data_IF_156035875047
#
_entry.id   IF_156035875047
#
_cell.length_a   1.000
_cell.length_b   1.000
_cell.length_c   1.000
_cell.angle_alpha   90.00
_cell.angle_beta   90.00
_cell.angle_gamma   90.00
#
_symmetry.space_group_name_H-M   'P 1'
#
loop_
_entity.id
_entity.type
_entity.pdbx_description
1 polymer ?
#
# COMPACT_ATOMS: atom_id res chain seq x y z
N UNK A 1 11.02 -11.91 -16.13
CA UNK A 1 11.89 -11.82 -16.99
C UNK A 1 12.22 -13.61 -16.82
N UNK A 2 11.20 -14.51 -15.82
CA UNK A 2 10.93 -16.06 -15.63
C UNK A 2 11.81 -16.28 -14.22
N UNK A 3 12.52 -15.23 -13.34
CA UNK A 3 13.32 -15.57 -12.17
C UNK A 3 12.23 -14.55 -11.00
N UNK A 4 12.53 -15.64 -9.65
CA UNK A 4 11.74 -15.53 -8.84
C UNK A 4 12.53 -13.72 -8.17
N UNK A 5 11.78 -12.68 -7.77
CA UNK A 5 12.53 -11.83 -7.39
C UNK A 5 11.57 -11.26 -6.03
N UNK A 6 11.18 -12.00 -5.58
CA UNK A 6 10.20 -11.47 -4.28
C UNK A 6 9.39 -12.51 -4.28
N UNK A 7 7.94 -12.30 -3.30
CA UNK A 7 6.89 -13.06 -3.07
C UNK A 7 5.89 -11.52 -2.27
N UNK A 8 4.11 -12.32 -2.92
CA UNK A 8 3.41 -11.56 -2.39
C UNK A 8 3.40 -12.20 -0.93
N UNK A 9 3.04 -10.89 0.05
CA UNK A 9 3.59 -11.24 1.20
C UNK A 9 1.86 -11.27 1.99
N UNK A 10 1.08 -9.74 2.02
CA UNK A 10 0.01 -9.59 3.23
C UNK A 10 -0.89 -9.21 2.32
N UNK A 11 -2.37 -9.14 2.43
CA UNK A 11 -3.07 -8.13 2.02
C UNK A 11 -3.53 -7.40 3.17
N UNK A 12 -3.90 -5.68 2.81
CA UNK A 12 -4.58 -5.52 4.11
C UNK A 12 -5.71 -4.06 3.47
N UNK A 13 -6.88 -4.50 3.82
CA UNK A 13 -7.98 -3.57 3.16
C UNK A 13 -8.23 -3.24 1.54
N UNK A 14 -7.59 -4.41 0.48
CA UNK A 14 -7.93 -4.30 -0.75
C UNK A 14 -6.16 -3.66 -1.14
N UNK A 15 -4.99 -3.22 -0.32
CA UNK A 15 -3.78 -2.93 -0.40
C UNK A 15 -2.97 -4.90 -0.54
N UNK A 16 -2.69 -5.62 -1.37
CA UNK A 16 -1.29 -6.29 -1.54
C UNK A 16 -0.20 -5.59 -1.46
N UNK A 17 0.43 -6.54 -0.39
CA UNK A 17 1.82 -6.13 -0.36
C UNK A 17 2.64 -7.03 -0.67
N UNK A 18 4.05 -6.71 -1.68
CA UNK A 18 5.14 -7.45 -2.27
C UNK A 18 6.01 -7.08 -1.42
N UNK A 19 7.03 -8.12 -1.24
CA UNK A 19 8.22 -8.34 -0.90
C UNK A 19 9.20 -8.34 -1.75
N UNK A 20 10.02 -7.75 -2.18
CA UNK A 20 10.76 -7.60 -3.53
C UNK A 20 12.42 -7.16 -2.71
N UNK A 21 13.22 -8.40 -3.69
CA UNK A 21 14.64 -8.08 -3.08
C UNK A 21 15.24 -8.50 -1.91
N UNK A 22 16.53 -8.46 -1.49
CA UNK A 22 16.82 -9.09 -0.20
C UNK A 22 17.87 -9.76 -0.48
N UNK A 23 18.45 -10.41 0.70
CA UNK A 23 19.94 -10.66 0.31
C UNK A 23 19.90 -12.24 0.03
N UNK A 24 18.80 -13.15 -0.04
CA UNK A 24 18.10 -14.46 -0.52
C UNK A 24 18.39 -14.30 -1.87
N UNK A 25 17.86 -13.48 -2.32
CA UNK A 25 18.01 -12.69 -4.11
C UNK A 25 18.89 -12.26 -4.60
N UNK A 26 19.46 -11.56 -3.96
CA UNK A 26 20.92 -10.74 -4.52
C UNK A 26 22.01 -12.03 -4.40
N UNK A 27 21.63 -12.79 -3.84
CA UNK A 27 23.22 -13.58 -3.34
C UNK A 27 22.96 -15.32 -3.47
N UNK A 28 21.51 -15.64 -2.88
CA UNK A 28 21.05 -16.97 -2.80
C UNK A 28 20.80 -17.69 -3.87
N UNK A 29 19.96 -16.84 -4.92
CA UNK A 29 20.08 -17.75 -6.00
C UNK A 29 21.45 -17.69 -7.55
N UNK A 30 20.65 -17.79 -8.55
CA UNK A 30 21.44 -17.71 -9.62
C UNK A 30 21.96 -16.24 -9.78
N UNK A 31 22.78 -16.64 -10.46
CA UNK A 31 23.62 -15.12 -11.46
C UNK A 31 22.68 -13.80 -11.45
N UNK A 32 21.48 -14.61 -12.71
CA UNK A 32 20.59 -13.94 -13.68
C UNK A 32 20.14 -13.35 -12.55
N UNK A 33 19.22 -13.89 -11.45
CA UNK A 33 18.22 -13.75 -10.37
C UNK A 33 18.77 -12.14 -9.32
N UNK A 34 20.02 -12.32 -9.30
CA UNK A 34 20.70 -11.42 -8.29
C UNK A 34 20.69 -10.42 -8.93
N UNK A 35 21.08 -10.40 -10.68
CA UNK A 35 21.05 -9.35 -11.97
C UNK A 35 19.78 -8.52 -12.03
N UNK A 36 19.15 -9.29 -11.89
CA UNK A 36 17.41 -8.98 -12.13
C UNK A 36 16.77 -8.32 -10.88
N UNK A 37 17.08 -9.14 -9.94
CA UNK A 37 16.82 -8.60 -8.69
C UNK A 37 17.22 -7.30 -8.47
N UNK A 38 17.99 -6.87 -8.61
CA UNK A 38 19.05 -5.71 -8.47
C UNK A 38 18.48 -4.47 -9.37
N UNK A 39 18.22 -4.74 -10.33
CA UNK A 39 17.71 -4.12 -11.21
C UNK A 39 16.44 -3.88 -10.78
N UNK A 40 15.68 -4.43 -10.54
CA UNK A 40 14.18 -4.57 -9.51
C UNK A 40 13.99 -2.79 -8.93
N UNK A 41 15.00 -3.66 -7.84
CA UNK A 41 15.09 -2.76 -6.41
C UNK A 41 15.66 -1.51 -6.89
N UNK A 42 16.59 -1.16 -7.79
CA UNK A 42 17.29 0.24 -8.64
C UNK A 42 16.35 0.92 -9.19
N UNK A 43 15.07 0.39 -10.29
CA UNK A 43 13.90 0.85 -11.24
C UNK A 43 13.36 0.85 -10.23
N UNK A 44 12.69 0.77 -9.02
CA UNK A 44 11.45 1.08 -8.09
C UNK A 44 12.42 1.82 -6.84
N UNK A 45 13.11 1.89 -6.25
CA UNK A 45 14.03 2.94 -5.87
C UNK A 45 14.05 4.22 -6.41
N UNK A 46 14.24 4.07 -7.89
CA UNK A 46 14.40 5.65 -8.36
C UNK A 46 13.22 6.15 -9.13
N UNK A 47 11.83 5.64 -8.67
CA UNK A 47 10.71 5.87 -8.86
C UNK A 47 9.94 5.54 -10.64
N UNK A 48 10.93 4.54 -10.99
CA UNK A 48 10.73 4.13 -12.21
C UNK A 48 9.99 2.61 -12.34
N UNK A 49 8.85 2.65 -13.52
CA UNK A 49 7.99 1.38 -13.38
C UNK A 49 8.64 0.11 -13.51
N UNK A 50 8.28 -0.97 -12.85
CA UNK A 50 8.52 -2.26 -12.59
C UNK A 50 7.65 -3.01 -13.34
N UNK A 51 7.96 -4.28 -14.53
CA UNK A 51 7.19 -5.28 -14.73
C UNK A 51 7.70 -6.38 -13.67
N UNK A 52 6.11 -6.97 -13.27
CA UNK A 52 6.25 -8.61 -12.53
C UNK A 52 5.26 -9.22 -12.91
N UNK A 53 5.35 -10.42 -12.49
CA UNK A 53 4.12 -11.44 -12.88
C UNK A 53 3.88 -12.61 -11.59
N UNK A 54 3.07 -12.30 -11.34
CA UNK A 54 2.42 -13.39 -10.42
C UNK A 54 2.40 -14.81 -10.22
N UNK A 55 3.30 -15.45 -10.28
CA UNK A 55 3.07 -17.12 -10.26
C UNK A 55 1.74 -17.44 -9.88
N UNK A 56 0.57 -18.05 -11.33
CA UNK A 56 -0.42 -18.23 -10.94
C UNK A 56 -1.24 -17.22 -10.90
N UNK A 57 -1.25 -15.97 -10.62
CA UNK A 57 -1.71 -14.99 -10.76
C UNK A 57 -1.69 -13.80 -11.97
N UNK A 58 -2.05 -12.52 -11.63
CA UNK A 58 -1.51 -11.26 -12.59
C UNK A 58 -0.35 -11.21 -13.42
N UNK A 59 -0.22 -10.55 -14.13
CA UNK A 59 1.14 -9.45 -15.00
C UNK A 59 0.44 -8.12 -13.86
N UNK A 60 1.75 -7.61 -13.59
CA UNK A 60 1.49 -6.20 -13.08
C UNK A 60 2.97 -5.01 -13.46
N UNK A 61 2.33 -4.01 -13.28
CA UNK A 61 3.19 -2.58 -13.80
C UNK A 61 3.10 -2.31 -12.46
N UNK A 62 4.81 -1.31 -11.64
CA UNK A 62 4.23 -0.56 -10.36
C UNK A 62 5.20 0.17 -10.36
N UNK A 63 4.80 1.13 -9.75
CA UNK A 63 5.76 2.46 -10.08
C UNK A 63 5.35 3.24 -8.22
N UNK A 64 6.50 3.46 -7.95
CA UNK A 64 6.27 4.58 -6.23
C UNK A 64 5.28 5.85 -7.08
N UNK A 65 4.11 6.44 -6.22
CA UNK A 65 3.15 7.17 -5.79
C UNK A 65 2.72 7.02 -7.90
N UNK A 66 2.25 6.15 -8.28
CA UNK A 66 1.58 5.91 -9.83
C UNK A 66 0.10 4.86 -9.53
N UNK A 67 -0.66 4.86 -10.01
CA UNK A 67 -1.66 3.59 -10.31
C UNK A 67 -0.87 2.02 -10.96
N UNK A 68 -0.96 1.41 -10.06
CA UNK A 68 -0.53 -0.49 -10.31
C UNK A 68 -1.51 -0.11 -12.29
N UNK A 69 -0.88 -0.71 -12.66
CA UNK A 69 -1.18 -1.39 -13.98
C UNK A 69 -1.77 -2.86 -14.23
N UNK A 70 -3.03 -3.70 -13.79
CA UNK A 70 -3.24 -5.23 -13.77
C UNK A 70 -3.51 -5.55 -14.43
N UNK A 71 -2.97 -6.91 -15.25
CA UNK A 71 -3.25 -7.29 -16.70
C UNK A 71 -3.48 -6.45 -17.39
N UNK A 72 -2.81 -4.93 -18.06
CA UNK A 72 -2.89 -3.97 -18.55
C UNK A 72 -4.25 -3.07 -18.24
N UNK A 73 -4.68 -3.36 -17.43
CA UNK A 73 -5.62 -1.98 -16.91
C UNK A 73 -5.14 -1.22 -15.90
N UNK A 74 -5.17 -0.05 -15.70
CA UNK A 74 -5.07 0.94 -15.10
C UNK A 74 -6.41 1.12 -13.72
N UNK A 75 -5.56 0.86 -12.69
CA UNK A 75 -6.24 0.40 -11.35
C UNK A 75 -6.34 2.03 -10.51
N UNK A 76 -7.68 2.72 -10.51
CA UNK A 76 -8.43 3.77 -10.43
C UNK A 76 -8.31 4.19 -8.97
N UNK A 77 -8.80 2.93 -8.43
CA UNK A 77 -9.75 3.68 -6.69
C UNK A 77 -9.22 2.55 -5.79
N UNK A 78 -9.11 2.95 -4.78
CA UNK A 78 -8.67 2.93 -4.02
C UNK A 78 -10.00 2.16 -2.44
N UNK A 79 -10.97 1.18 -2.37
CA UNK A 79 -12.11 1.21 -1.74
C UNK A 79 -12.17 1.72 -0.52
N UNK A 80 -13.19 3.15 -0.29
CA UNK A 80 -13.36 3.59 1.17
C UNK A 80 -13.53 2.39 2.28
N UNK A 81 -13.61 1.14 2.10
CA UNK A 81 -13.83 0.13 3.12
C UNK A 81 -14.22 -1.21 2.54
N UNK A 82 -14.12 -2.05 3.04
CA UNK A 82 -15.00 -3.39 3.19
C UNK A 82 -16.98 -3.02 2.18
N UNK A 83 -17.47 -4.12 2.16
CA UNK A 83 -19.12 -4.32 1.89
C UNK A 83 -19.31 -3.33 2.96
N UNK A 84 -19.37 -4.25 4.18
CA UNK A 84 -19.91 -4.17 5.62
C UNK A 84 -19.73 -2.39 6.14
N UNK A 85 -18.46 -1.81 5.75
CA UNK A 85 -17.81 -0.38 5.94
C UNK A 85 -19.05 0.57 5.48
N UNK A 86 -19.04 0.12 3.90
CA UNK A 86 -19.79 1.09 2.79
C UNK A 86 -21.32 1.27 3.06
N UNK A 87 -21.86 0.18 3.56
CA UNK A 87 -23.40 -0.28 3.70
C UNK A 87 -23.32 0.63 5.00
N UNK A 88 -22.20 1.04 6.17
CA UNK A 88 -22.88 1.55 7.33
C UNK A 88 -23.07 3.06 6.90
N UNK A 89 -21.36 3.05 6.13
CA UNK A 89 -21.04 4.70 5.69
C UNK A 89 -22.60 5.35 5.04
N UNK A 90 -23.16 4.70 4.40
CA UNK A 90 -24.03 5.25 3.55
C UNK A 90 -25.19 4.75 4.03
N UNK A 91 -25.73 4.05 5.06
CA UNK A 91 -26.66 3.70 5.51
C UNK A 91 -28.41 4.80 5.49
N UNK A 92 -27.65 6.00 5.95
CA UNK A 92 -28.88 6.88 6.03
C UNK A 92 -29.24 8.01 5.08
N UNK A 93 -28.28 7.45 3.81
CA UNK A 93 -28.55 7.86 2.65
C UNK A 93 -29.83 6.84 1.57
N UNK A 94 -29.23 5.24 1.91
CA UNK A 94 -30.08 4.25 1.49
C UNK A 94 -31.44 3.96 1.91
N UNK A 95 -31.82 4.51 3.19
CA UNK A 95 -32.88 4.71 4.12
C UNK A 95 -33.77 5.45 3.61
N UNK A 96 -35.26 4.86 2.94
CA UNK A 96 -36.35 5.79 1.93
C UNK A 96 -36.31 5.13 0.79
N UNK A 97 -35.09 5.24 0.30
CA UNK A 97 -34.68 5.23 -1.54
C UNK A 97 -34.61 3.89 -1.85
N UNK A 98 -34.61 3.22 -1.02
CA UNK A 98 -33.86 0.97 -0.86
C UNK A 98 -34.56 0.60 0.13
N UNK A 99 -35.32 -0.75 -0.43
CA UNK A 99 -35.41 -1.61 0.83
C UNK A 99 -34.63 -2.72 1.58
N UNK A 100 -33.43 -3.01 0.54
CA UNK A 100 -32.31 -3.52 0.76
C UNK A 100 -31.18 -3.13 0.41
N UNK A 101 -29.88 -2.88 0.54
CA UNK A 101 -29.05 -3.03 -0.16
C UNK A 101 -27.68 -3.62 0.65
N UNK A 102 -26.83 -4.62 -0.74
CA UNK A 102 -25.84 -5.46 -0.47
C UNK A 102 -24.80 -5.14 -1.49
N UNK A 103 -24.01 -4.65 -0.71
CA UNK A 103 -22.29 -4.04 -1.09
C UNK A 103 -21.26 -5.73 -1.39
N UNK A 104 -21.16 -5.70 -2.24
CA UNK A 104 -20.48 -6.85 -2.32
C UNK A 104 -19.10 -6.31 -2.63
N UNK A 105 -18.26 -7.69 -1.80
CA UNK A 105 -17.06 -7.16 -1.58
C UNK A 105 -16.05 -8.78 -1.28
N UNK A 106 -15.41 -8.71 -1.49
CA UNK A 106 -14.78 -10.36 -1.67
C UNK A 106 -13.91 -10.39 0.09
N UNK A 107 -14.03 -9.63 0.42
CA UNK A 107 -13.77 -9.89 2.27
C UNK A 107 -15.15 -10.06 2.84
N UNK A 108 -15.51 -8.99 3.59
CA UNK A 108 -17.26 -8.97 3.91
C UNK A 108 -18.27 -8.11 3.23
N UNK A 109 -19.09 -8.88 2.52
CA UNK A 109 -20.29 -8.22 1.91
C UNK A 109 -21.48 -7.79 3.17
N UNK A 110 -21.72 -6.47 2.63
CA UNK A 110 -22.81 -6.59 3.42
C UNK A 110 -23.98 -6.23 3.18
N UNK A 111 -24.71 -6.49 4.16
CA UNK A 111 -26.17 -6.75 4.01
C UNK A 111 -27.29 -5.17 4.85
N UNK A 112 -27.43 -3.94 4.05
CA UNK A 112 -28.05 -3.58 5.12
C UNK A 112 -29.18 -3.38 6.51
N UNK A 113 -30.10 -4.13 5.41
CA UNK A 113 -31.48 -4.45 6.69
C UNK A 113 -30.96 -5.12 7.98
N UNK A 114 -29.77 -5.81 7.88
CA UNK A 114 -29.74 -6.74 9.10
C UNK A 114 -28.46 -6.60 9.61
N UNK A 115 -27.60 -5.33 8.76
CA UNK A 115 -26.36 -4.78 9.59
C UNK A 115 -27.11 -3.53 10.33
N UNK A 116 -26.26 -3.72 11.58
CA UNK A 116 -26.51 -2.45 12.81
C UNK A 116 -27.03 -1.01 12.53
N UNK A 117 -26.17 -0.40 10.93
CA UNK A 117 -26.77 0.17 10.82
C UNK A 117 -28.59 1.00 10.06
N UNK A 118 -28.75 -0.66 9.55
CA UNK A 118 -30.14 -0.46 9.07
C UNK A 118 -30.79 -0.66 10.24
N UNK A 119 -30.25 -1.07 11.40
CA UNK A 119 -31.63 -1.80 12.57
C UNK A 119 -31.76 -0.21 13.23
N UNK A 120 -30.48 0.51 13.85
CA UNK A 120 -30.64 1.85 14.11
C UNK A 120 -31.18 2.79 13.26
N UNK A 121 -31.68 2.75 12.04
CA UNK A 121 -32.23 3.10 11.48
C UNK A 121 -33.90 2.77 11.13
N UNK A 122 -34.57 1.82 11.89
CA UNK A 122 -35.76 1.28 12.12
C UNK A 122 -35.90 0.60 10.97
N UNK A 123 -34.86 0.16 9.67
CA UNK A 123 -35.49 -0.29 8.44
C UNK A 123 -35.85 -1.75 8.81
N UNK A 124 -37.17 -2.21 7.77
CA UNK A 124 -37.67 -3.33 7.84
C UNK A 124 -36.96 -4.58 7.03
N UNK A 125 -36.87 -5.60 8.04
CA UNK A 125 -36.25 -6.33 7.65
C UNK A 125 -36.66 -6.89 6.12
N UNK A 126 -35.46 -7.40 4.93
CA UNK A 126 -36.00 -7.95 3.86
C UNK A 126 -36.74 -8.93 3.17
N UNK A 127 -35.75 -9.98 4.60
CA UNK A 127 -35.99 -11.32 4.36
C UNK A 127 -34.98 -11.77 3.34
N UNK A 128 -33.97 -11.37 2.87
CA UNK A 128 -32.55 -11.58 1.81
C UNK A 128 -31.53 -12.31 3.13
N UNK A 129 -31.69 -13.81 2.10
CA UNK A 129 -31.13 -14.62 2.45
C UNK A 129 -29.75 -14.38 1.63
N UNK A 130 -28.05 -14.90 2.16
CA UNK A 130 -27.25 -14.71 1.55
C UNK A 130 -26.81 -15.97 1.23
N UNK A 131 -25.37 -16.67 1.15
CA UNK A 131 -24.52 -17.31 0.47
C UNK A 131 -23.89 -16.81 1.30
N UNK A 132 -22.61 -17.75 1.49
CA UNK A 132 -21.68 -18.09 2.36
C UNK A 132 -21.39 -17.87 4.23
N UNK A 133 -20.65 -17.61 4.88
CA UNK A 133 -20.41 -17.40 6.17
C UNK A 133 -20.74 -16.33 7.16
N UNK A 134 -22.12 -16.18 7.87
CA UNK A 134 -22.58 -14.94 8.29
C UNK A 134 -21.45 -14.81 10.01
N UNK A 135 -21.21 -13.36 10.00
CA UNK A 135 -20.57 -13.79 10.94
C UNK A 135 -20.94 -12.81 12.09
N UNK A 136 -21.53 -11.58 11.54
CA UNK A 136 -22.42 -10.77 12.76
C UNK A 136 -23.95 -10.33 11.91
N UNK A 137 -24.79 -10.46 12.45
CA UNK A 137 -26.06 -9.74 11.39
C UNK A 137 -25.21 -8.56 10.21
N UNK A 138 -25.74 -9.28 9.09
CA UNK A 138 -25.50 -7.62 7.35
C UNK A 138 -24.13 -8.41 7.66
N UNK A 139 -23.08 -9.09 7.87
CA UNK A 139 -22.05 -9.22 7.54
C UNK A 139 -21.67 -10.57 7.15
N UNK A 140 -21.28 -10.83 5.96
CA UNK A 140 -21.05 -11.96 5.44
C UNK A 140 -19.54 -12.28 4.85
N UNK A 141 -19.04 -13.18 5.53
CA UNK A 141 -17.63 -13.70 4.48
C UNK A 141 -17.64 -15.05 3.45
N UNK A 142 -17.05 -15.05 2.60
CA UNK A 142 -16.88 -16.11 1.62
C UNK A 142 -18.03 -16.18 0.70
N UNK A 143 -18.74 -15.42 0.57
CA UNK A 143 -19.67 -15.19 -0.75
C UNK A 143 -19.46 -15.55 -1.65
N UNK A 144 -18.34 -15.30 -1.96
CA UNK A 144 -17.46 -15.50 -3.24
C UNK A 144 -16.29 -15.73 -2.97
N UNK A 145 -15.30 -16.47 -3.67
CA UNK A 145 -14.03 -16.25 -4.11
C UNK A 145 -13.47 -15.21 -4.54
N UNK A 146 -12.36 -14.34 -3.98
CA UNK A 146 -11.74 -13.25 -5.51
C UNK A 146 -10.86 -13.37 -6.46
N UNK A 147 -11.23 -12.42 -7.14
CA UNK A 147 -11.56 -12.43 -8.82
C UNK A 147 -11.52 -11.11 -8.93
N UNK A 148 -11.75 -10.89 -10.58
CA UNK A 148 -11.61 -9.88 -11.49
C UNK A 148 -13.03 -9.13 -11.74
N UNK A 149 -14.10 -9.99 -10.88
CA UNK A 149 -15.54 -9.47 -11.14
C UNK A 149 -16.63 -8.32 -9.84
N UNK A 150 -17.36 -8.42 -9.71
CA UNK A 150 -18.00 -8.01 -8.59
C UNK A 150 -17.05 -7.50 -7.33
N UNK A 151 -16.87 -6.12 -6.90
CA UNK A 151 -16.71 -5.97 -5.55
C UNK A 151 -14.62 -7.03 -5.67
N UNK A 152 -14.35 -7.14 -6.32
CA UNK A 152 -13.39 -8.01 -5.81
C UNK A 152 -13.31 -9.25 -6.27
N UNK A 153 -14.41 -9.89 -6.49
CA UNK A 153 -14.88 -11.21 -6.74
C UNK A 153 -14.82 -11.98 -8.04
N UNK A 154 -14.98 -13.51 -7.98
CA UNK A 154 -15.13 -14.25 -9.02
C UNK A 154 -16.40 -14.19 -9.92
N UNK A 155 -17.50 -13.46 -9.18
CA UNK A 155 -18.86 -13.58 -9.70
C UNK A 155 -18.37 -12.23 -10.96
N UNK A 156 -19.68 -12.23 -12.21
CA UNK A 156 -20.16 -11.71 -12.66
C UNK A 156 -21.88 -10.92 -12.42
N UNK A 157 -22.48 -12.05 -12.24
CA UNK A 157 -23.90 -11.97 -11.46
C UNK A 157 -23.94 -11.71 -10.31
N UNK A 158 -24.51 -10.35 -9.48
CA UNK A 158 -24.68 -9.93 -8.43
C UNK A 158 -25.89 -11.04 -7.47
N UNK A 159 -26.49 -11.36 -8.37
CA UNK A 159 -28.01 -12.16 -7.24
C UNK A 159 -27.48 -13.58 -6.93
N UNK A 160 -25.81 -14.21 -7.68
CA UNK A 160 -25.68 -15.44 -7.50
C UNK A 160 -24.89 -15.52 -6.08
N UNK A 161 -24.95 -14.65 -5.11
CA UNK A 161 -24.92 -14.75 -3.95
C UNK A 161 -26.06 -14.71 -3.21
N UNK A 162 -27.15 -14.21 -3.79
CA UNK A 162 -28.84 -14.50 -2.50
C UNK A 162 -28.76 -16.52 -2.85
N UNK A 163 -29.53 -16.80 -1.71
CA UNK A 163 -29.90 -18.04 -2.06
C UNK A 163 -31.17 -18.31 -2.21
N UNK A 164 -32.08 -17.28 -1.04
CA UNK A 164 -33.07 -17.05 -1.21
C UNK A 164 -33.94 -15.76 -0.71
N UNK A 165 -35.08 -16.06 -0.22
CA UNK A 165 -35.99 -14.16 0.57
C UNK A 165 -36.70 -15.42 1.85
N UNK A 166 -36.83 -14.84 2.79
CA UNK A 166 -37.72 -15.31 3.91
C UNK A 166 -39.61 -15.43 3.62
N UNK A 167 -40.23 -16.55 3.52
CA UNK A 167 -41.37 -16.45 3.33
C UNK A 167 -42.22 -15.76 4.44
N UNK A 168 -42.90 -14.77 3.79
CA UNK A 168 -43.46 -13.75 4.72
C UNK A 168 -42.80 -12.50 5.06
N UNK A 169 -41.92 -12.59 5.18
CA UNK A 169 -40.98 -11.03 5.44
C UNK A 169 -41.30 -10.35 4.30
N UNK A 170 -40.03 -11.15 2.92
CA UNK A 170 -40.04 -10.57 1.61
C UNK A 170 -41.72 -10.47 0.79
N UNK A 171 -41.33 -9.48 0.09
CA UNK A 171 -43.08 -8.90 -0.62
C UNK A 171 -42.57 -8.57 -1.62
N UNK A 172 -43.49 -8.76 -2.71
CA UNK A 172 -43.75 -8.06 -3.99
C UNK A 172 -43.36 -6.71 -4.34
N UNK A 173 -42.61 -6.32 -5.05
CA UNK A 173 -42.39 -4.70 -5.01
C UNK A 173 -40.75 -4.15 -4.56
N UNK A 174 -40.52 -4.93 -3.43
CA UNK A 174 -39.02 -4.71 -3.01
C UNK A 174 -37.97 -4.17 -3.48
N UNK A 175 -37.51 -3.16 -3.34
CA UNK A 175 -36.32 -2.46 -4.26
C UNK A 175 -34.92 -2.72 -3.33
N UNK A 176 -34.25 -3.45 -4.32
CA UNK A 176 -32.85 -4.05 -3.56
C UNK A 176 -32.11 -3.21 -4.47
N UNK A 177 -30.76 -2.81 -4.11
CA UNK A 177 -29.63 -2.46 -4.60
C UNK A 177 -28.83 -3.58 -4.43
N UNK A 178 -28.04 -3.71 -5.55
CA UNK A 178 -26.81 -4.65 -5.47
C UNK A 178 -25.25 -3.71 -5.84
N UNK A 179 -24.61 -3.47 -5.29
CA UNK A 179 -23.36 -2.66 -5.57
C UNK A 179 -22.26 -2.80 -5.21
N UNK A 180 -20.87 -2.55 -5.67
CA UNK A 180 -19.58 -2.94 -5.29
C UNK A 180 -19.11 -1.81 -4.62
N UNK A 181 -17.86 -2.03 -3.42
CA UNK A 181 -17.25 -1.01 -2.42
C UNK A 181 -16.69 0.01 -3.12
N UNK A 182 -16.38 0.32 -4.75
CA UNK A 182 -15.90 1.08 -5.25
C UNK A 182 -17.35 2.18 -6.26
N UNK A 183 -18.35 1.67 -6.15
CA UNK A 183 -19.56 1.78 -6.96
C UNK A 183 -19.66 1.78 -8.75
N UNK A 184 -18.47 1.24 -8.96
CA UNK A 184 -18.12 1.10 -10.29
C UNK A 184 -19.23 -0.18 -10.83
N UNK A 185 -19.67 -1.20 -9.83
CA UNK A 185 -20.51 -1.94 -10.48
C UNK A 185 -22.00 -1.30 -9.44
N UNK A 186 -22.63 -1.38 -10.25
CA UNK A 186 -24.03 -1.09 -9.65
C UNK A 186 -25.64 -1.49 -10.10
N UNK A 187 -26.81 -2.39 -9.62
CA UNK A 187 -27.47 -2.83 -10.27
C UNK A 187 -28.71 -2.66 -9.23
N UNK A 188 -29.69 -2.22 -9.87
CA UNK A 188 -30.78 -2.16 -9.13
C UNK A 188 -32.21 -2.88 -9.82
N UNK A 189 -33.00 -3.56 -8.75
CA UNK A 189 -33.81 -4.71 -8.92
C UNK A 189 -35.25 -4.49 -7.75
N UNK A 190 -36.23 -4.90 -8.30
CA UNK A 190 -37.43 -5.19 -7.84
C UNK A 190 -37.99 -6.23 -7.50
N UNK A 191 -38.17 -6.66 -6.66
CA UNK A 191 -39.22 -8.41 -6.43
C UNK A 191 -40.12 -8.14 -7.40
N UNK A 192 -40.51 -9.18 -8.36
CA UNK A 192 -42.04 -9.22 -8.88
C UNK A 192 -42.85 -10.37 -8.00
N UNK A 193 -43.91 -10.64 -8.16
CA UNK A 193 -45.58 -11.63 -7.63
C UNK A 193 -44.67 -12.54 -7.44
N UNK A 194 -43.44 -13.36 -7.24
CA UNK A 194 -42.95 -14.48 -7.59
C UNK A 194 -41.76 -14.46 -6.32
N UNK A 195 -41.11 -13.35 -6.22
CA UNK A 195 -40.33 -12.84 -5.40
C UNK A 195 -38.87 -13.25 -5.63
N UNK A 196 -39.01 -12.91 -7.13
CA UNK A 196 -37.58 -13.00 -8.45
C UNK A 196 -37.18 -11.32 -8.73
N UNK A 197 -36.09 -11.04 -8.34
CA UNK A 197 -35.19 -9.98 -8.23
C UNK A 197 -35.42 -9.57 -10.10
N UNK A 198 -36.13 -8.88 -10.73
CA UNK A 198 -36.26 -7.99 -11.79
C UNK A 198 -35.35 -7.05 -12.19
N UNK A 199 -34.67 -7.19 -12.73
CA UNK A 199 -33.95 -5.73 -13.29
C UNK A 199 -34.60 -4.29 -14.01
N UNK A 200 -34.54 -3.01 -12.97
CA UNK A 200 -35.28 -2.10 -13.49
C UNK A 200 -34.44 -1.01 -13.80
N UNK A 201 -34.72 0.24 -14.51
CA UNK A 201 -33.90 0.82 -14.45
C UNK A 201 -33.31 1.62 -12.89
N UNK A 202 -32.22 1.88 -12.58
CA UNK A 202 -31.92 3.03 -11.13
C UNK A 202 -32.17 3.86 -11.25
N UNK A 203 -33.18 4.61 -10.24
CA UNK A 203 -33.52 5.44 -9.65
C UNK A 203 -32.65 6.81 -9.60
N UNK A 204 -32.99 7.92 -10.22
CA UNK A 204 -31.87 8.95 -10.21
C UNK A 204 -31.37 9.43 -8.57
N UNK A 205 -32.12 9.06 -7.67
CA UNK A 205 -31.52 9.23 -5.89
C UNK A 205 -30.90 8.07 -5.78
N UNK A 206 -30.59 6.56 -5.92
CA UNK A 206 -30.02 5.51 -5.82
C UNK A 206 -28.31 5.53 -6.73
N UNK A 207 -28.49 5.94 -8.04
CA UNK A 207 -27.74 6.71 -8.84
C UNK A 207 -26.92 7.27 -7.91
N UNK A 208 -27.31 9.01 -7.26
CA UNK A 208 -26.23 9.12 -6.99
C UNK A 208 -25.92 9.17 -5.25
N UNK A 209 -26.00 7.87 -4.87
CA UNK A 209 -25.60 7.59 -3.66
C UNK A 209 -24.72 6.35 -3.78
N UNK A 210 -24.70 6.02 -5.17
CA UNK A 210 -23.67 4.59 -5.83
C UNK A 210 -22.54 5.93 -6.37
N UNK A 211 -22.64 7.00 -6.52
CA UNK A 211 -21.57 7.79 -7.58
C UNK A 211 -20.42 8.55 -6.49
N UNK A 212 -21.74 8.39 -5.43
CA UNK A 212 -21.32 9.06 -3.79
C UNK A 212 -19.83 7.89 -3.02
N UNK A 213 -20.79 6.83 -3.70
CA UNK A 213 -19.12 5.69 -2.94
C UNK A 213 -17.85 5.96 -3.74
N UNK A 214 -17.90 6.15 -4.91
CA UNK A 214 -17.16 6.52 -5.79
C UNK A 214 -16.35 7.79 -5.27
N UNK A 215 -16.73 8.59 -4.85
CA UNK A 215 -15.98 9.90 -4.97
C UNK A 215 -15.42 9.78 -3.44
N UNK A 216 -16.22 8.96 -2.34
CA UNK A 216 -15.41 8.90 -0.99
C UNK A 216 -13.88 7.43 -1.44
N UNK A 217 -13.91 7.11 -2.67
CA UNK A 217 -12.53 6.38 -2.82
C UNK A 217 -11.31 7.26 -3.42
N UNK A 218 -10.31 6.55 -2.37
CA UNK A 218 -9.13 7.35 -2.46
C UNK A 218 -8.63 6.86 -4.59
N UNK A 219 -7.82 7.40 -5.07
CA UNK A 219 -6.86 7.19 -5.61
C UNK A 219 -5.93 5.75 -5.37
N UNK A 220 -6.10 4.79 -6.26
CA UNK A 220 -5.38 3.44 -6.26
C UNK A 220 -3.52 3.94 -6.38
N UNK A 221 -3.00 3.53 -5.34
CA UNK A 221 -1.42 3.80 -5.73
C UNK A 221 -0.41 2.92 -5.39
N UNK A 222 0.44 3.00 -5.96
CA UNK A 222 1.50 1.79 -5.46
C UNK A 222 2.65 2.79 -4.59
N UNK A 223 2.67 2.30 -3.74
CA UNK A 223 3.90 2.82 -2.30
C UNK A 223 4.83 1.96 -2.60
N UNK A 224 5.98 2.44 -2.35
CA UNK A 224 7.76 1.65 -2.39
C UNK A 224 8.05 2.18 -1.25
N UNK A 225 8.12 1.11 -0.11
CA UNK A 225 9.28 1.39 1.13
C UNK A 225 10.33 0.54 0.93
N UNK A 226 11.73 1.43 0.94
CA UNK A 226 12.53 0.79 0.55
C UNK A 226 13.22 0.43 2.37
N UNK A 227 13.81 -0.95 2.58
CA UNK A 227 13.73 -1.81 3.31
C UNK A 227 14.96 -1.70 3.43
N UNK A 228 16.36 -1.42 4.55
CA UNK A 228 17.87 -1.87 3.88
C UNK A 228 18.30 -1.63 5.68
N UNK A 229 19.30 -2.70 5.65
CA UNK A 229 19.98 -3.08 6.51
C UNK A 229 21.66 -2.61 6.06
N UNK A 230 22.45 -1.43 7.34
CA UNK A 230 23.38 -1.26 7.21
C UNK A 230 24.34 -1.93 8.04
N UNK A 231 25.04 -3.18 7.35
CA UNK A 231 26.10 -3.99 7.46
C UNK A 231 27.22 -3.48 8.20
N UNK A 232 28.02 -3.95 8.70
CA UNK A 232 29.45 -3.80 9.66
C UNK A 232 30.09 -3.07 8.84
N UNK A 233 30.06 -2.97 7.74
CA UNK A 233 31.28 -2.51 6.42
C UNK A 233 31.02 -0.89 6.55
N UNK A 234 29.78 -0.50 6.67
CA UNK A 234 29.06 0.87 6.32
C UNK A 234 29.28 1.26 7.76
N UNK A 235 28.76 0.84 8.95
CA UNK A 235 29.21 1.26 10.24
C UNK A 235 30.69 1.86 10.55
N UNK A 236 31.46 -0.07 9.97
CA UNK A 236 33.03 0.53 10.41
C UNK A 236 33.75 2.34 9.58
N UNK A 237 32.99 2.49 8.11
CA UNK A 237 33.08 3.87 7.69
C UNK A 237 33.23 4.94 8.37
N UNK A 238 32.10 4.63 9.55
CA UNK A 238 31.67 5.63 10.20
C UNK A 238 32.48 5.86 12.00
N UNK A 239 32.49 5.13 13.00
CA UNK A 239 33.34 4.72 13.70
C UNK A 239 34.57 3.64 13.55
N UNK A 240 35.30 3.88 14.31
CA UNK A 240 36.75 2.54 15.28
C UNK A 240 35.82 1.19 15.53
N UNK A 241 34.77 1.65 16.13
CA UNK A 241 33.80 0.73 16.73
C UNK A 241 32.37 0.96 16.67
N UNK A 242 32.09 0.16 15.57
CA UNK A 242 30.88 0.17 15.13
C UNK A 242 29.35 -0.07 15.93
N UNK A 243 29.96 -0.49 17.02
CA UNK A 243 28.49 -0.81 18.07
C UNK A 243 28.12 0.32 18.46
N UNK A 244 29.11 1.64 18.78
CA UNK A 244 29.10 2.79 18.99
C UNK A 244 28.09 3.15 18.42
N UNK A 245 28.08 3.64 16.98
CA UNK A 245 27.21 4.01 16.18
C UNK A 245 25.74 3.97 16.53
N UNK A 246 25.44 2.29 16.19
CA UNK A 246 24.32 2.15 16.38
C UNK A 246 23.61 2.34 18.33
N UNK A 247 24.49 2.00 19.71
CA UNK A 247 24.32 2.64 20.35
C UNK A 247 24.04 4.61 20.77
N UNK A 248 24.57 4.76 19.73
CA UNK A 248 24.37 6.73 19.87
C UNK A 248 22.98 6.70 19.24
N UNK A 249 22.90 6.19 17.60
CA UNK A 249 21.44 6.26 17.04
C UNK A 249 20.18 6.34 18.38
N UNK A 250 20.15 5.31 19.15
CA UNK A 250 19.05 4.55 19.98
C UNK A 250 19.07 5.58 21.04
N UNK A 251 19.87 6.53 21.44
CA UNK A 251 19.99 7.48 22.34
C UNK A 251 19.94 8.84 21.63
N UNK A 252 19.44 8.84 20.18
CA UNK A 252 18.74 9.78 19.59
C UNK A 252 20.32 10.88 19.12
N UNK A 253 21.06 10.82 19.62
CA UNK A 253 22.56 11.52 19.28
C UNK A 253 22.91 11.81 18.18
N UNK A 254 22.47 10.73 17.06
CA UNK A 254 22.78 10.38 15.87
C UNK A 254 21.49 10.34 14.78
N UNK A 255 21.09 10.79 14.39
CA UNK A 255 19.79 11.07 12.91
C UNK A 255 20.03 10.31 12.17
N UNK A 256 19.32 9.77 11.11
CA UNK A 256 19.39 8.50 10.26
C UNK A 256 18.48 8.72 8.81
N UNK A 257 18.72 9.17 8.29
CA UNK A 257 18.31 9.57 6.69
C UNK A 257 18.60 8.93 5.62
N UNK A 258 17.89 8.78 4.49
CA UNK A 258 18.05 8.26 3.31
C UNK A 258 17.85 9.35 2.25
N UNK A 259 18.83 9.27 1.66
CA UNK A 259 18.77 10.72 0.46
C UNK A 259 18.49 11.86 0.92
N UNK A 260 18.68 12.68 2.23
CA UNK A 260 17.79 13.51 3.22
C UNK A 260 16.54 13.08 3.63
N UNK A 261 15.66 12.04 3.30
CA UNK A 261 14.82 11.79 3.98
C UNK A 261 14.36 11.33 5.05
N UNK A 262 13.88 11.68 6.38
CA UNK A 262 13.57 10.53 7.27
C UNK A 262 13.16 8.83 7.26
N UNK A 263 14.39 8.37 8.07
CA UNK A 263 14.10 7.06 8.28
C UNK A 263 13.59 6.73 9.28
N UNK A 264 12.62 5.65 8.89
CA UNK A 264 12.13 5.02 10.35
C UNK A 264 13.07 3.68 10.63
N UNK A 265 14.15 3.95 11.54
CA UNK A 265 15.22 2.99 12.66
C UNK A 265 14.66 2.16 13.22
N UNK A 266 14.25 0.57 12.68
CA UNK A 266 13.38 -0.29 12.55
C UNK A 266 14.11 -1.09 14.75
N UNK A 267 13.47 -1.22 15.64
CA UNK A 267 13.89 -1.90 16.97
C UNK A 267 14.84 -3.22 16.59
N UNK A 268 15.85 -3.03 17.81
CA UNK A 268 16.64 -3.98 17.85
C UNK A 268 18.15 -3.45 17.93
N UNK A 269 18.59 -3.63 16.41
CA UNK A 269 19.95 -3.66 16.24
C UNK A 269 20.44 -2.11 15.46
N UNK A 270 19.22 -1.38 15.53
CA UNK A 270 19.86 0.05 15.20
C UNK A 270 20.29 0.10 13.71
N UNK A 271 20.41 -1.17 13.11
CA UNK A 271 20.71 -1.20 11.68
C UNK A 271 19.55 -1.37 10.31
N UNK A 272 18.53 -1.31 10.83
CA UNK A 272 17.71 -1.45 9.44
C UNK A 272 16.67 -0.36 9.86
N UNK A 273 16.96 0.19 8.45
CA UNK A 273 15.86 1.52 8.57
C UNK A 273 14.94 1.26 7.08
N UNK A 274 13.51 1.91 7.37
CA UNK A 274 12.59 1.61 6.37
C UNK A 274 12.28 3.29 5.85
N UNK A 275 12.34 3.46 4.88
CA UNK A 275 12.47 5.14 4.36
C UNK A 275 10.96 5.02 2.83
N UNK A 276 10.40 5.83 2.64
CA UNK A 276 9.33 6.57 1.49
C UNK A 276 10.50 6.67 0.33
N UNK A 277 10.47 5.81 -0.38
CA UNK A 277 10.98 6.52 -1.90
C UNK A 277 10.49 7.46 -2.40
N UNK A 278 9.34 7.90 -2.15
CA UNK A 278 8.58 9.59 -2.98
C UNK A 278 9.40 10.64 -1.90
N UNK A 279 9.93 10.60 -0.70
CA UNK A 279 10.19 11.53 0.07
C UNK A 279 12.15 11.65 -0.48
N UNK A 280 12.38 10.54 -1.00
CA UNK A 280 13.59 11.03 -1.64
C UNK A 280 14.37 11.75 -3.45
N UNK A 281 15.58 12.30 -2.98
CA UNK A 281 15.10 13.06 -4.63
C UNK A 281 15.26 11.91 -5.59
N UNK A 282 15.55 11.66 -6.91
CA UNK A 282 15.44 11.51 -8.02
C UNK A 282 16.55 10.61 -7.87
N UNK A 283 16.36 9.13 -8.54
CA UNK A 283 17.82 9.00 -9.08
C UNK A 283 18.87 8.68 -7.76
N UNK A 284 18.36 8.17 -6.63
CA UNK A 284 18.40 8.56 -5.19
C UNK A 284 19.45 7.19 -5.16
N UNK A 285 19.37 5.46 -5.69
CA UNK A 285 20.27 4.37 -5.88
C UNK A 285 21.09 4.04 -6.73
N UNK A 286 21.81 3.55 -6.66
CA UNK A 286 23.02 2.99 -7.74
C UNK A 286 23.15 1.30 -7.05
N UNK A 287 23.82 0.95 -7.69
CA UNK A 287 24.51 -0.68 -7.89
C UNK A 287 25.78 -0.63 -8.02
N UNK A 288 27.00 -1.80 -7.60
CA UNK A 288 27.70 -2.27 -7.76
C UNK A 288 28.07 -3.77 -8.63
N UNK A 289 28.83 -3.78 -9.01
CA UNK A 289 29.02 -5.28 -10.35
C UNK A 289 28.63 -6.62 -9.43
N UNK A 290 28.81 -6.26 -7.97
CA UNK A 290 28.42 -7.31 -6.75
C UNK A 290 27.14 -7.10 -6.78
N UNK A 291 26.47 -8.20 -6.78
CA UNK A 291 24.80 -7.75 -6.86
C UNK A 291 24.22 -6.87 -5.59
N UNK A 292 24.64 -6.13 -5.48
CA UNK A 292 24.29 -5.50 -4.26
C UNK A 292 23.87 -3.72 -4.72
N UNK A 293 22.74 -3.40 -3.82
CA UNK A 293 22.03 -2.04 -3.65
C UNK A 293 23.17 -1.31 -3.12
N UNK A 294 22.82 0.30 -3.88
CA UNK A 294 23.31 1.46 -2.85
C UNK A 294 22.52 2.13 -2.52
N UNK A 295 22.53 2.17 -1.16
CA UNK A 295 21.30 3.65 -0.81
C UNK A 295 22.55 4.45 -0.24
N UNK A 296 21.84 5.82 -0.48
CA UNK A 296 22.06 6.57 -0.23
C UNK A 296 22.11 7.11 1.83
N UNK A 297 22.23 5.93 2.42
CA UNK A 297 22.17 6.34 3.99
C UNK A 297 23.33 7.31 4.54
N UNK A 298 22.86 7.94 5.48
CA UNK A 298 22.94 9.34 6.18
C UNK A 298 23.53 9.37 7.40
N UNK A 299 24.45 9.46 7.94
CA UNK A 299 24.31 9.50 9.60
C UNK A 299 24.75 11.53 9.57
N UNK A 300 23.79 11.87 10.56
CA UNK A 300 24.35 13.61 11.02
C UNK A 300 24.11 13.43 12.67
N UNK A 301 25.11 14.32 13.27
CA UNK A 301 25.94 14.27 14.67
C UNK A 301 26.59 15.38 14.52
N UNK A 302 26.65 15.94 16.01
CA UNK A 302 27.21 16.82 16.57
C UNK A 302 28.69 16.25 16.22
N UNK A 303 29.99 16.83 15.70
CA UNK A 303 31.49 16.77 15.88
C UNK A 303 31.66 16.09 16.78
N UNK A 304 31.64 16.88 18.32
CA UNK A 304 31.69 16.00 19.68
C UNK A 304 31.11 14.46 19.63
N UNK A 305 29.97 14.67 19.38
CA UNK A 305 29.31 13.13 19.59
C UNK A 305 30.29 11.98 18.43
N UNK A 306 30.43 12.63 17.09
CA UNK A 306 31.26 12.06 16.06
C UNK A 306 32.68 11.62 16.72
N UNK A 307 33.32 12.71 17.71
CA UNK A 307 34.81 12.09 17.91
C UNK A 307 34.42 11.34 19.40
N UNK A 308 33.46 11.28 20.13
CA UNK A 308 33.12 10.56 21.57
C UNK A 308 32.85 9.01 21.05
N UNK A 309 31.87 8.50 20.00
CA UNK A 309 31.74 7.55 19.50
C UNK A 309 33.57 6.78 18.51
N UNK A 310 34.15 7.54 18.55
CA UNK A 310 35.74 7.02 17.29
C UNK A 310 35.25 7.73 16.43
N UNK A 311 34.24 8.31 16.04
CA UNK A 311 34.99 8.78 14.49
C UNK A 311 36.17 9.42 13.94
N UNK A 312 36.36 8.62 12.43
CA UNK A 312 37.70 9.29 11.46
C UNK A 312 37.80 11.09 11.71
N UNK A 313 37.51 11.66 12.51
CA UNK A 313 37.70 12.98 13.00
C UNK A 313 39.42 13.57 11.77
N UNK A 314 40.16 12.65 11.19
CA UNK A 314 41.13 13.15 10.50
C UNK A 314 40.21 13.34 8.89
N UNK A 315 39.38 12.51 8.69
CA UNK A 315 38.69 12.78 7.29
C UNK A 315 37.72 13.37 7.65
N UNK A 316 37.55 14.54 8.50
CA UNK A 316 36.64 15.96 8.10
C UNK A 316 36.83 16.83 8.07
N UNK A 317 35.96 16.96 6.85
CA UNK A 317 36.10 18.78 6.18
C UNK A 317 34.66 19.66 6.24
N UNK A 318 34.69 20.93 6.12
CA UNK A 318 34.07 21.78 5.86
C UNK A 318 32.86 21.86 4.91
N UNK A 319 31.61 22.17 5.06
CA UNK A 319 30.50 21.75 3.90
C UNK A 319 30.95 22.53 3.00
N UNK A 320 31.40 23.75 2.90
CA UNK A 320 32.06 24.92 1.52
C UNK A 320 33.11 23.10 1.31
N UNK A 321 34.00 23.30 1.07
CA UNK A 321 34.82 22.55 0.57
C UNK A 321 33.93 21.16 0.33
N UNK A 322 33.45 20.33 0.94
CA UNK A 322 32.99 18.46 -0.03
C UNK A 322 31.61 19.72 -0.77
N UNK A 323 31.04 20.76 -0.70
CA UNK A 323 30.49 21.29 -1.86
C UNK A 323 31.46 22.08 -3.32
N UNK A 324 32.73 22.41 -3.08
CA UNK A 324 33.60 22.90 -4.05
C UNK A 324 33.97 21.40 -4.65
N UNK A 325 34.71 20.46 -4.11
CA UNK A 325 35.56 19.45 -4.67
C UNK A 325 34.33 17.99 -4.80
N UNK A 326 33.64 18.01 -4.10
CA UNK A 326 32.81 17.15 -4.56
C UNK A 326 33.34 15.89 -3.36
N UNK A 327 33.65 14.39 -3.49
CA UNK A 327 33.68 13.78 -2.22
C UNK A 327 35.41 13.61 -1.94
N UNK A 328 35.61 13.51 -0.64
CA UNK A 328 37.49 12.99 -0.30
C UNK A 328 38.03 12.79 -1.02
N UNK A 329 37.61 11.49 -1.92
CA UNK A 329 38.35 11.10 -2.64
C UNK A 329 38.12 11.14 -4.43
N UNK A 330 39.50 11.16 -5.01
CA UNK A 330 39.02 11.45 -6.66
C UNK A 330 38.99 10.42 -7.65
N UNK A 331 38.41 9.21 -7.08
CA UNK A 331 38.44 8.43 -7.65
C UNK A 331 36.38 7.96 -7.49
N UNK A 332 36.02 8.42 -9.23
CA UNK A 332 34.46 7.81 -9.30
C UNK A 332 33.52 8.62 -8.88
N UNK A 333 33.62 9.64 -7.66
CA UNK A 333 32.50 10.60 -6.81
C UNK A 333 32.23 11.33 -8.04
N UNK A 334 30.59 11.46 -8.45
CA UNK A 334 29.62 12.12 -8.64
C UNK A 334 30.34 13.95 -8.71
N UNK A 335 30.67 14.40 -9.57
CA UNK A 335 30.85 16.10 -8.96
C UNK A 335 29.52 17.08 -9.89
N UNK A 336 28.61 16.05 -10.37
CA UNK A 336 27.63 16.62 -10.67
C UNK A 336 26.42 17.06 -9.48
N UNK A 337 25.96 18.16 -9.31
CA UNK A 337 25.50 18.76 -8.33
C UNK A 337 24.04 19.66 -8.95
N UNK A 338 23.12 19.15 -8.33
CA UNK A 338 21.65 19.64 -8.40
C UNK A 338 21.37 20.21 -7.21
N UNK A 339 20.71 21.68 -6.95
CA UNK A 339 20.07 22.29 -5.79
C UNK A 339 18.82 21.80 -6.05
N UNK A 340 18.47 21.01 -5.16
CA UNK A 340 16.42 20.96 -5.32
C UNK A 340 16.24 21.44 -3.86
N UNK A 341 14.79 21.96 -4.41
CA UNK A 341 13.95 22.54 -3.01
C UNK A 341 13.46 21.19 -1.99
N UNK A 342 13.92 21.46 -1.26
CA UNK A 342 13.62 20.37 0.54
C UNK A 342 11.75 20.56 -0.07
N UNK A 343 11.14 19.43 0.06
CA UNK A 343 9.68 20.18 0.57
C UNK A 343 9.30 20.40 2.14
N UNK A 344 8.28 20.85 2.18
CA UNK A 344 8.33 21.73 3.34
C UNK A 344 8.01 19.89 4.18
N UNK A 345 7.06 19.26 3.59
CA UNK A 345 6.51 17.62 4.44
C UNK A 345 7.60 17.04 4.35
N UNK A 346 8.96 17.53 4.08
CA UNK A 346 10.19 16.50 4.33
C UNK A 346 11.41 17.41 4.61
N UNK A 347 11.18 18.17 6.11
CA UNK A 347 12.28 18.81 6.31
C UNK A 347 13.43 18.59 6.68
N UNK A 348 14.67 19.42 6.55
CA UNK A 348 15.72 18.93 6.80
C UNK A 348 16.06 18.25 7.73
N UNK A 349 16.95 17.08 8.00
CA UNK A 349 16.92 16.12 9.22
C UNK A 349 17.95 16.72 10.31
N UNK A 350 18.47 18.27 10.40
CA UNK A 350 19.17 18.52 11.61
C UNK A 350 18.07 19.12 12.22
N UNK A 351 16.80 19.30 11.72
CA UNK A 351 15.54 19.86 12.78
C UNK A 351 15.21 19.15 13.60
N UNK A 352 15.35 17.56 13.19
CA UNK A 352 14.78 16.72 13.82
C UNK A 352 15.22 15.70 14.25
N UNK A 353 14.97 14.70 15.66
CA UNK A 353 15.48 13.19 16.31
C UNK A 353 14.74 12.68 15.25
N UNK A 354 16.14 11.48 14.95
CA UNK A 354 15.59 10.30 14.37
C UNK A 354 14.19 9.75 14.93
N UNK A 355 13.76 9.15 14.06
CA UNK A 355 12.21 8.40 14.12
C UNK A 355 12.88 6.92 14.58
N UNK A 356 12.96 6.43 16.10
CA UNK A 356 13.22 5.67 16.61
C UNK A 356 11.97 4.43 16.55
N UNK A 357 12.08 2.95 16.60
CA UNK A 357 10.35 2.32 16.47
C UNK A 357 10.87 1.54 18.06
#
# INVERSE_FOLDING_TARGET
>A
KGEVVGHVTTAEYGSQMLSLGGVHHLTGGSKKEGRLTLELMQLLGNKKPAECIIDGGASIVIQAGRAPIVNGVEEQRMRVGCGSAAVGIFARQFAGVADEVVVVDDHITGVLTQHQAGRCLDMAPSGIEMRGRKSTPGRYFQVANPGNGWGGTDIDDPLSIIEGWEEGVARPGLRLLMTSTTGEHAQWYVLDDQLQPVEQPMPAEVRRIVDRIGENCEPSLCTVLFLGGAGGSLRAGVSENPVLLTRAIKKALVNVTCGGAPAYVWPGGGITVMVDVMRMPDNSFGTVPTPAIVAPIEFSMRLDDYAALGGHTASVFPLEQALSRGAWQDDGAPLARQWQQIDAANPWPLAQPPMLG
#
